data_IF_589056750436
#
_entry.id   IF_589056750436
#
_cell.length_a   1.000
_cell.length_b   1.000
_cell.length_c   1.000
_cell.angle_alpha   90.00
_cell.angle_beta   90.00
_cell.angle_gamma   90.00
#
_symmetry.space_group_name_H-M   'P 1'
#
loop_
_entity.id
_entity.type
_entity.pdbx_description
1 polymer ?
#
# COMPACT_ATOMS: atom_id res chain seq x y z
N UNK A 1 -8.26 8.28 -0.89
CA UNK A 1 -6.95 7.47 -0.48
C UNK A 1 -5.17 7.90 -1.72
N UNK A 2 -4.10 8.26 -0.50
CA UNK A 2 -2.97 8.40 -1.15
C UNK A 2 -1.92 7.15 -0.56
N UNK A 3 -1.04 7.22 -1.25
CA UNK A 3 0.39 6.16 -1.25
C UNK A 3 1.38 7.18 -0.33
N UNK A 4 1.70 7.24 0.51
CA UNK A 4 3.01 8.32 1.11
C UNK A 4 4.07 7.49 1.21
N UNK A 5 4.36 5.74 1.15
CA UNK A 5 5.67 5.67 1.45
C UNK A 5 5.56 3.83 0.63
N UNK A 6 6.88 3.55 0.19
CA UNK A 6 6.79 1.99 -0.48
C UNK A 6 8.06 1.80 0.03
N UNK A 7 8.03 0.61 0.82
CA UNK A 7 9.19 -0.29 1.60
C UNK A 7 9.11 -1.41 0.26
N UNK A 8 10.00 -1.90 -0.61
CA UNK A 8 10.17 -3.70 -1.12
C UNK A 8 11.91 -3.92 -0.57
N UNK A 9 11.60 -5.02 -0.34
CA UNK A 9 12.73 -6.31 0.20
C UNK A 9 12.44 -7.42 -0.69
N UNK A 10 13.81 -7.75 -1.41
CA UNK A 10 13.89 -9.05 -1.73
C UNK A 10 12.99 -9.25 -2.81
N UNK A 11 12.31 -8.39 -3.83
CA UNK A 11 11.55 -8.64 -5.04
C UNK A 11 12.75 -8.23 -6.40
N UNK A 12 12.65 -9.12 -7.34
CA UNK A 12 13.07 -8.94 -8.68
C UNK A 12 14.34 -8.31 -8.74
N UNK A 13 15.32 -8.62 -8.01
CA UNK A 13 16.84 -7.57 -7.98
C UNK A 13 16.63 -6.62 -6.82
N UNK A 14 15.82 -6.16 -6.27
CA UNK A 14 15.88 -4.90 -5.48
C UNK A 14 15.87 -5.92 -4.13
N UNK A 15 16.58 -5.37 -3.27
CA UNK A 15 17.36 -5.64 -1.91
C UNK A 15 16.68 -5.11 -1.27
N UNK A 16 16.48 -3.89 -1.30
CA UNK A 16 16.24 -2.81 -0.33
C UNK A 16 15.92 -1.40 -0.57
N UNK A 17 14.74 -1.21 -0.68
CA UNK A 17 14.30 0.39 -1.52
C UNK A 17 12.90 0.93 -0.93
N UNK A 18 13.50 2.14 0.43
CA UNK A 18 12.24 2.91 0.57
C UNK A 18 12.12 3.99 -0.47
N UNK A 19 11.18 4.48 -1.00
CA UNK A 19 10.70 5.70 -1.43
C UNK A 19 9.26 6.49 -0.55
N UNK A 20 9.40 7.76 -0.51
CA UNK A 20 8.51 8.63 0.40
C UNK A 20 8.08 9.10 -1.05
N UNK A 21 6.63 9.36 -0.94
CA UNK A 21 6.36 10.73 -1.81
C UNK A 21 5.44 11.41 -1.30
N UNK A 22 6.33 12.09 0.03
CA UNK A 22 6.27 13.31 0.43
C UNK A 22 7.21 14.30 -0.17
N UNK A 23 6.66 14.89 -0.03
CA UNK A 23 7.33 16.18 -0.15
C UNK A 23 7.23 17.82 0.31
N UNK A 24 7.58 17.99 1.39
CA UNK A 24 8.30 18.92 2.27
C UNK A 24 6.61 18.88 2.91
N UNK A 25 6.65 17.54 3.53
CA UNK A 25 5.32 16.88 4.63
C UNK A 25 4.00 16.90 3.83
N UNK A 26 3.93 17.44 2.28
CA UNK A 26 2.97 16.99 1.62
C UNK A 26 3.29 16.15 0.94
N UNK A 27 2.24 15.03 0.59
CA UNK A 27 1.92 13.95 -0.17
C UNK A 27 1.84 14.30 -1.75
N UNK A 28 2.57 13.82 -3.05
CA UNK A 28 2.50 14.32 -4.21
C UNK A 28 1.42 13.65 -4.77
N UNK A 29 0.69 14.84 -5.88
CA UNK A 29 -0.23 14.19 -6.27
C UNK A 29 -0.07 13.19 -7.87
N UNK A 30 1.36 13.39 -8.09
CA UNK A 30 1.74 12.96 -9.45
C UNK A 30 3.16 12.79 -8.93
N UNK A 31 3.39 11.56 -9.43
CA UNK A 31 5.09 10.84 -9.16
C UNK A 31 5.24 10.43 -10.38
N UNK A 32 6.48 10.91 -10.91
CA UNK A 32 7.25 10.39 -12.30
C UNK A 32 8.43 9.60 -11.78
N UNK A 33 8.23 7.91 -11.95
CA UNK A 33 9.19 6.97 -12.33
C UNK A 33 10.51 7.16 -13.85
N UNK A 34 11.45 7.99 -13.93
CA UNK A 34 12.43 8.13 -14.75
C UNK A 34 13.63 7.18 -14.28
N UNK A 35 14.45 6.66 -15.95
CA UNK A 35 15.73 6.25 -15.88
C UNK A 35 15.97 5.16 -16.41
N UNK A 36 17.10 4.71 -16.72
CA UNK A 36 17.79 4.06 -18.15
C UNK A 36 16.76 2.44 -18.03
N UNK A 37 16.82 1.92 -19.36
CA UNK A 37 16.50 0.37 -19.04
C UNK A 37 16.61 -0.37 -18.06
N UNK A 38 16.43 -1.24 -17.51
CA UNK A 38 16.78 -2.10 -16.71
C UNK A 38 16.90 -1.36 -14.90
N UNK A 39 16.57 -0.71 -14.79
CA UNK A 39 16.99 0.76 -13.51
C UNK A 39 15.44 -0.12 -12.63
N UNK A 40 14.66 -0.94 -12.61
CA UNK A 40 13.77 -1.70 -12.09
C UNK A 40 12.20 -0.64 -11.66
N UNK A 41 12.27 0.32 -12.64
CA UNK A 41 10.89 1.31 -12.60
C UNK A 41 9.94 0.49 -13.00
N UNK A 42 9.63 -0.58 -13.80
CA UNK A 42 8.23 -1.51 -13.78
C UNK A 42 8.04 -2.46 -12.74
N UNK A 43 9.74 -2.83 -11.79
CA UNK A 43 9.60 -3.55 -10.42
C UNK A 43 9.05 -2.94 -9.28
N UNK A 44 9.09 -1.60 -9.27
CA UNK A 44 8.38 -0.56 -8.55
C UNK A 44 6.81 -0.67 -8.51
N UNK A 45 6.31 -0.57 -10.09
CA UNK A 45 5.34 -0.61 -10.12
C UNK A 45 4.56 -1.86 -9.93
N UNK A 46 5.26 -3.06 -10.16
CA UNK A 46 4.67 -4.40 -9.93
C UNK A 46 4.77 -4.27 -8.70
N UNK A 47 5.52 -3.99 -7.73
CA UNK A 47 5.84 -4.23 -6.30
C UNK A 47 4.64 -3.95 -5.34
N UNK A 48 4.17 -2.36 -6.00
CA UNK A 48 3.12 -1.67 -5.63
C UNK A 48 1.61 -2.19 -6.10
N UNK A 49 1.52 -3.20 -7.12
CA UNK A 49 0.10 -3.67 -7.68
C UNK A 49 0.34 -4.43 -7.10
N UNK A 50 1.39 -5.60 -6.69
CA UNK A 50 1.49 -7.30 -6.32
C UNK A 50 0.66 -6.99 -4.25
N UNK A 51 0.95 -5.54 -3.69
CA UNK A 51 0.65 -5.29 -2.44
C UNK A 51 -0.93 -5.24 -2.55
N UNK A 52 -1.56 -4.59 -3.86
CA UNK A 52 -3.18 -4.12 -3.55
C UNK A 52 -4.03 -6.03 -4.20
N UNK A 53 -3.11 -6.67 -4.83
CA UNK A 53 -3.31 -7.69 -5.27
C UNK A 53 -3.42 -9.29 -4.00
N UNK A 54 -2.64 -8.21 -2.76
CA UNK A 54 -2.12 -9.21 -1.58
C UNK A 54 -1.53 -10.16 -1.94
N UNK A 55 -0.65 -9.91 -2.71
CA UNK A 55 0.81 -11.00 -3.18
C UNK A 55 2.18 -10.33 -2.41
N UNK A 56 2.47 -11.23 -1.87
CA UNK A 56 3.79 -11.37 -1.12
C UNK A 56 3.60 -10.17 0.45
N UNK A 57 2.42 -9.95 0.64
CA UNK A 57 2.05 -9.27 2.21
C UNK A 57 1.84 -10.23 3.14
N UNK A 58 2.45 -10.74 3.96
CA UNK A 58 2.22 -11.31 5.38
C UNK A 58 1.34 -10.77 6.53
N UNK A 59 0.37 -10.73 6.55
CA UNK A 59 -0.75 -9.86 7.37
C UNK A 59 -0.81 -10.11 8.92
N UNK A 60 -0.08 -11.57 8.99
CA UNK A 60 -0.15 -11.89 10.82
C UNK A 60 1.48 -10.96 11.00
N UNK A 61 2.14 -10.77 10.18
CA UNK A 61 3.72 -9.76 10.28
C UNK A 61 4.12 -8.89 9.53
N UNK A 62 3.62 -7.57 9.29
CA UNK A 62 3.76 -6.98 8.55
C UNK A 62 5.34 -6.70 7.90
N UNK A 63 5.56 -6.26 9.08
CA UNK A 63 7.53 -6.18 9.19
C UNK A 63 7.89 -7.64 7.75
N UNK A 64 7.76 -8.54 8.45
CA UNK A 64 8.21 -9.98 7.39
C UNK A 64 7.58 -9.58 5.90
N UNK A 65 6.71 -8.75 5.52
CA UNK A 65 6.02 -8.92 3.99
C UNK A 65 7.49 -8.03 3.42
N UNK A 66 7.34 -8.45 2.11
CA UNK A 66 8.34 -8.26 0.55
C UNK A 66 8.10 -6.63 0.22
N UNK A 67 7.05 -6.60 0.44
CA UNK A 67 6.41 -5.37 0.26
C UNK A 67 5.14 -4.50 1.31
N UNK A 68 5.75 -3.27 1.57
CA UNK A 68 4.90 -2.65 2.60
C UNK A 68 4.22 -1.43 1.96
N UNK A 69 3.24 -0.63 2.17
CA UNK A 69 2.90 0.01 1.99
C UNK A 69 2.16 1.45 3.13
N UNK A 70 2.57 2.57 3.09
CA UNK A 70 2.14 3.25 4.37
C UNK A 70 0.73 4.05 3.16
N UNK A 71 -0.11 4.23 3.87
CA UNK A 71 -1.22 4.41 2.76
C UNK A 71 -1.99 5.43 3.89
N UNK A 72 -1.96 6.76 3.32
CA UNK A 72 -2.94 8.21 3.75
C UNK A 72 -4.72 8.33 3.45
N UNK A 73 -5.37 8.10 4.03
CA UNK A 73 -6.93 8.50 3.91
C UNK A 73 -7.36 9.52 4.41
N UNK A 74 -8.28 10.20 3.18
CA UNK A 74 -8.41 11.87 3.37
C UNK A 74 -10.23 11.23 3.84
N UNK A 75 -10.62 12.71 4.94
CA UNK A 75 -11.35 12.51 5.73
C UNK A 75 -12.97 11.76 5.17
N UNK A 76 -13.17 11.86 4.02
CA UNK A 76 -14.52 10.96 3.46
C UNK A 76 -13.74 9.43 3.72
N UNK A 77 -12.98 9.20 3.08
CA UNK A 77 -12.42 7.79 3.38
C UNK A 77 -12.72 7.30 4.75
N UNK A 78 -11.82 7.80 5.52
CA UNK A 78 -12.08 7.20 7.06
C UNK A 78 -13.10 7.23 7.39
N UNK A 79 -14.52 8.26 7.26
CA UNK A 79 -15.51 8.31 7.10
C UNK A 79 -16.50 7.13 6.88
N UNK A 80 -15.96 6.47 5.64
CA UNK A 80 -16.66 5.20 4.65
C UNK A 80 -16.06 4.10 5.61
N UNK A 81 -15.02 3.92 5.87
CA UNK A 81 -13.96 3.02 6.15
C UNK A 81 -14.41 2.63 7.85
N UNK A 82 -14.85 3.71 8.71
CA UNK A 82 -15.74 3.74 10.14
C UNK A 82 -16.77 3.18 9.96
N UNK A 83 -17.67 3.60 9.13
CA UNK A 83 -19.24 3.16 8.84
C UNK A 83 -19.27 1.58 8.59
N UNK A 84 -18.19 1.05 7.82
CA UNK A 84 -18.34 -0.14 7.51
C UNK A 84 -17.34 -1.35 8.42
N UNK A 85 -16.90 -0.78 9.19
CA UNK A 85 -16.40 -1.21 10.52
C UNK A 85 -17.42 -1.47 11.37
N UNK A 86 -18.45 -0.42 11.39
CA UNK A 86 -19.44 -0.43 12.83
C UNK A 86 -20.48 -1.82 11.87
N UNK A 87 -20.58 -1.79 10.79
CA UNK A 87 -21.55 -2.80 10.06
C UNK A 87 -20.99 -4.26 10.08
N UNK A 88 -19.54 -4.51 10.15
CA UNK A 88 -18.64 -5.65 9.69
C UNK A 88 -18.76 -6.80 11.09
N UNK A 89 -19.52 -7.61 11.26
CA UNK A 89 -19.89 -8.96 12.51
C UNK A 89 -18.66 -9.26 12.61
N UNK A 90 -17.47 -9.67 12.21
CA UNK A 90 -16.16 -10.27 11.92
C UNK A 90 -15.18 -8.84 11.99
N UNK A 91 -14.57 -8.89 13.23
CA UNK A 91 -13.55 -7.77 13.71
C UNK A 91 -12.09 -8.94 13.10
N UNK A 92 -11.45 -8.39 11.67
CA UNK A 92 -10.45 -8.58 11.37
C UNK A 92 -8.95 -7.92 12.65
N UNK A 93 -8.09 -8.39 12.25
CA UNK A 93 -6.81 -7.87 13.12
C UNK A 93 -6.44 -6.77 11.97
N UNK A 94 -6.49 -6.93 11.21
CA UNK A 94 -5.98 -5.87 10.36
C UNK A 94 -6.77 -5.22 9.77
N UNK A 95 -6.76 -3.88 9.70
CA UNK A 95 -7.75 -2.48 9.12
C UNK A 95 -7.86 -2.50 7.63
N UNK A 96 -6.37 -2.67 7.09
CA UNK A 96 -6.52 -3.04 5.66
C UNK A 96 -7.00 -3.84 4.68
N UNK A 97 -6.98 -5.44 5.61
CA UNK A 97 -7.87 -6.14 5.31
C UNK A 97 -9.00 -6.04 5.15
N UNK A 98 -9.94 -5.62 6.35
CA UNK A 98 -11.08 -4.81 6.20
C UNK A 98 -11.25 -4.06 5.09
N UNK A 99 -11.06 -2.87 5.53
CA UNK A 99 -10.88 -2.37 3.98
C UNK A 99 -10.98 -2.73 2.61
N UNK A 100 -10.37 -3.90 2.31
CA UNK A 100 -10.32 -4.53 0.99
C UNK A 100 -11.58 -5.32 0.87
N UNK A 101 -11.73 -5.99 1.79
CA UNK A 101 -12.94 -7.29 2.00
C UNK A 101 -14.44 -6.30 2.03
N UNK A 102 -14.18 -5.03 2.46
CA UNK A 102 -15.81 -4.46 2.68
C UNK A 102 -15.76 -3.76 1.54
N UNK A 103 -14.69 -3.64 0.88
CA UNK A 103 -14.85 -3.11 -0.94
C UNK A 103 -15.46 -4.32 -2.11
N UNK A 104 -14.99 -5.04 -1.49
CA UNK A 104 -15.27 -6.43 -2.69
C UNK A 104 -16.79 -7.02 -1.95
N UNK A 105 -17.76 -6.33 -1.36
CA UNK A 105 -18.70 -6.55 -0.57
C UNK A 105 -19.86 -5.88 -1.20
N UNK A 106 -19.35 -4.50 -2.01
CA UNK A 106 -20.48 -3.63 -2.39
C UNK A 106 -20.42 -4.27 -4.01
#
# INVERSE_FOLDING_TARGET
>A
MKIEKVHIKNVKGIKDLELSFKKDDKILDLIVLAGVNGSGKTTILEAIKDFFDNKNVNYDELEKSNINLDIFFEDFEKNNIEEAEKNCKDKYEHKLKELFLCFERL
#
